data_IF_728772084768
#
_entry.id   IF_728772084768
#
_cell.length_a   1.000
_cell.length_b   1.000
_cell.length_c   1.000
_cell.angle_alpha   90.00
_cell.angle_beta   90.00
_cell.angle_gamma   90.00
#
_symmetry.space_group_name_H-M   'P 1'
#
loop_
_entity.id
_entity.type
_entity.pdbx_description
1 polymer ?
#
# COMPACT_ATOMS: atom_id res chain seq x y z
N UNK A 1 -16.87 30.03 -20.26
CA UNK A 1 -15.39 30.47 -19.78
C UNK A 1 -15.13 29.04 -19.06
N UNK A 2 -14.10 28.12 -19.69
CA UNK A 2 -13.68 27.08 -18.63
C UNK A 2 -12.14 27.09 -18.08
N UNK A 3 -12.33 27.41 -16.70
CA UNK A 3 -11.46 27.30 -16.31
C UNK A 3 -10.49 25.90 -16.07
N UNK A 4 -9.80 25.20 -16.68
CA UNK A 4 -8.71 24.20 -16.92
C UNK A 4 -8.07 24.42 -15.99
N UNK A 5 -8.02 23.60 -14.73
CA UNK A 5 -6.97 23.72 -13.47
C UNK A 5 -6.02 22.42 -13.59
N UNK A 6 -4.93 23.48 -14.98
CA UNK A 6 -3.32 22.52 -15.20
C UNK A 6 -2.76 22.08 -13.72
N UNK A 7 -2.89 21.09 -13.29
CA UNK A 7 -2.04 20.20 -12.07
C UNK A 7 -0.95 19.74 -12.58
N UNK A 8 0.09 20.31 -12.27
CA UNK A 8 1.63 20.55 -12.59
C UNK A 8 2.53 19.51 -11.76
N UNK A 9 2.04 18.36 -12.35
CA UNK A 9 2.99 17.44 -11.26
C UNK A 9 4.43 17.75 -11.73
N UNK A 10 5.14 18.19 -11.03
CA UNK A 10 6.43 18.45 -11.25
C UNK A 10 6.96 16.68 -10.91
N UNK A 11 7.92 16.33 -12.15
CA UNK A 11 8.82 14.94 -11.81
C UNK A 11 9.45 15.22 -10.64
N UNK A 12 9.42 14.35 -9.68
CA UNK A 12 10.52 13.86 -8.95
C UNK A 12 11.58 12.74 -9.47
N UNK A 13 12.51 13.27 -9.63
CA UNK A 13 13.46 12.62 -9.98
C UNK A 13 14.09 11.51 -8.83
N UNK A 14 13.96 10.59 -8.77
CA UNK A 14 14.64 9.19 -8.17
C UNK A 14 16.23 9.90 -7.93
N UNK A 15 16.18 10.24 -6.92
CA UNK A 15 17.45 10.49 -6.06
C UNK A 15 17.91 9.07 -5.32
N UNK A 16 19.10 8.63 -5.56
CA UNK A 16 19.85 7.57 -4.59
C UNK A 16 20.12 8.17 -3.54
N UNK A 17 19.52 8.18 -2.38
CA UNK A 17 20.58 8.49 -1.18
C UNK A 17 21.63 7.06 -0.47
N UNK A 18 22.24 7.59 -0.23
CA UNK A 18 23.60 6.66 0.60
C UNK A 18 22.97 6.53 2.02
N UNK A 19 23.05 5.49 2.39
CA UNK A 19 22.37 4.12 3.68
C UNK A 19 23.67 4.51 4.66
N UNK A 20 23.42 5.12 5.90
CA UNK A 20 23.71 5.18 7.12
C UNK A 20 23.32 4.55 8.12
N UNK A 21 22.93 2.98 8.33
CA UNK A 21 22.47 2.38 8.73
C UNK A 21 22.82 2.33 10.43
N UNK A 22 21.62 3.09 11.41
CA UNK A 22 21.90 2.90 13.14
C UNK A 22 20.95 1.71 13.19
N UNK A 23 21.48 0.73 14.15
CA UNK A 23 20.10 0.16 15.28
C UNK A 23 19.63 0.91 15.38
N UNK A 24 18.18 1.55 15.25
CA UNK A 24 17.09 1.94 15.53
C UNK A 24 15.98 1.09 15.17
N UNK A 25 15.60 0.03 16.26
CA UNK A 25 14.34 -0.83 16.68
C UNK A 25 13.17 -0.13 16.74
N UNK A 26 12.53 0.87 16.39
CA UNK A 26 11.26 1.59 16.52
C UNK A 26 10.56 0.96 17.07
N UNK A 27 9.89 0.76 17.96
CA UNK A 27 8.89 0.56 18.92
C UNK A 27 7.39 0.38 18.38
N UNK A 28 6.49 -0.28 18.67
CA UNK A 28 4.97 -0.45 17.82
C UNK A 28 4.87 1.14 18.58
N UNK A 29 4.63 1.71 19.38
CA UNK A 29 4.06 3.00 19.99
C UNK A 29 4.95 4.00 19.14
N UNK A 30 6.07 4.01 18.83
CA UNK A 30 7.02 5.03 17.99
C UNK A 30 6.35 5.02 16.38
N UNK A 31 6.12 3.69 16.28
CA UNK A 31 5.58 3.65 14.77
C UNK A 31 4.14 4.10 14.71
N UNK A 32 2.73 3.91 15.71
CA UNK A 32 2.10 4.75 16.24
C UNK A 32 2.27 5.78 16.05
N UNK A 33 2.74 6.65 16.92
CA UNK A 33 3.02 8.50 16.97
C UNK A 33 3.09 8.70 15.56
N UNK A 34 4.52 7.94 14.80
CA UNK A 34 4.79 8.79 13.33
C UNK A 34 3.86 8.51 12.43
N UNK A 35 3.04 7.10 12.48
CA UNK A 35 1.97 7.34 11.59
C UNK A 35 0.50 7.93 12.10
N UNK A 36 0.60 8.27 12.89
CA UNK A 36 -0.49 9.31 13.29
C UNK A 36 -0.36 10.68 13.12
N UNK A 37 0.88 11.24 13.07
CA UNK A 37 1.72 12.49 12.67
C UNK A 37 1.55 12.94 10.95
N UNK A 38 1.98 11.62 10.86
CA UNK A 38 1.70 11.60 9.12
C UNK A 38 0.02 11.20 8.40
N UNK A 39 -0.94 11.12 9.42
CA UNK A 39 -2.27 11.16 9.29
C UNK A 39 -3.12 10.24 8.98
N UNK A 40 -2.88 8.55 9.60
CA UNK A 40 -3.45 7.31 9.38
C UNK A 40 -4.44 7.88 10.46
N UNK A 41 -5.81 6.64 10.74
CA UNK A 41 -6.31 6.88 11.39
C UNK A 41 -5.88 5.91 12.75
N UNK A 42 -5.73 4.75 11.70
CA UNK A 42 -5.03 3.13 12.67
C UNK A 42 -4.00 2.63 12.09
N UNK A 43 -3.27 2.67 13.49
CA UNK A 43 -1.90 1.60 12.73
C UNK A 43 -1.69 0.97 14.22
N UNK A 44 -1.51 -0.51 13.70
CA UNK A 44 -1.71 -1.58 15.01
C UNK A 44 -0.26 -2.43 14.29
N UNK A 45 -0.10 -3.66 15.20
CA UNK A 45 0.71 -4.84 14.61
C UNK A 45 0.17 -5.67 13.92
N UNK A 46 1.00 -6.50 12.60
CA UNK A 46 0.23 -6.73 11.66
C UNK A 46 0.86 -8.49 12.31
N UNK A 47 -0.34 -9.31 12.22
CA UNK A 47 -0.43 -10.77 12.69
C UNK A 47 0.30 -11.13 11.63
N UNK A 48 1.85 -11.48 11.22
CA UNK A 48 2.37 -12.01 9.92
C UNK A 48 2.01 -13.66 10.28
N UNK A 49 2.01 -14.18 11.54
CA UNK A 49 1.49 -16.09 11.70
C UNK A 49 0.48 -16.20 11.50
N UNK A 50 -0.53 -15.30 11.60
CA UNK A 50 -1.79 -15.60 10.52
C UNK A 50 -2.02 -15.47 8.87
N UNK A 51 -0.86 -14.56 8.33
CA UNK A 51 -1.13 -14.50 7.25
C UNK A 51 -1.54 -15.58 6.55
N UNK A 52 -2.34 -15.35 5.18
CA UNK A 52 -2.89 -16.21 4.27
C UNK A 52 -2.75 -15.47 3.19
N UNK A 53 -2.14 -16.09 1.96
CA UNK A 53 -2.05 -16.08 0.24
C UNK A 53 -2.62 -16.66 0.04
N UNK A 54 -3.70 -16.16 -0.47
CA UNK A 54 -5.52 -17.42 -1.14
C UNK A 54 -4.83 -16.79 -2.83
N UNK A 55 -4.79 -18.07 -3.25
CA UNK A 55 -5.21 -18.02 -4.60
C UNK A 55 -6.61 -17.38 -5.41
N UNK A 56 -7.75 -17.99 -4.62
CA UNK A 56 -8.83 -17.48 -4.72
C UNK A 56 -8.69 -15.36 -4.96
N UNK A 57 -8.19 -15.02 -3.74
CA UNK A 57 -7.78 -13.44 -3.87
C UNK A 57 -7.43 -13.35 -4.77
N UNK A 58 -5.86 -13.75 -5.37
CA UNK A 58 -5.09 -13.57 -6.62
C UNK A 58 -6.12 -13.69 -7.71
N UNK A 59 -7.11 -14.33 -8.22
CA UNK A 59 -8.18 -14.98 -8.99
C UNK A 59 -9.07 -14.24 -9.49
N UNK A 60 -9.35 -13.17 -8.13
CA UNK A 60 -10.14 -11.75 -8.34
C UNK A 60 -9.30 -11.01 -9.34
N UNK A 61 -8.39 -10.65 -8.90
CA UNK A 61 -7.40 -9.55 -10.05
C UNK A 61 -7.53 -10.17 -11.61
N UNK A 62 -7.68 -11.03 -11.79
CA UNK A 62 -8.16 -11.50 -13.14
C UNK A 62 -9.30 -11.43 -13.50
N UNK A 63 -10.22 -10.64 -13.03
CA UNK A 63 -11.69 -10.52 -13.17
C UNK A 63 -11.52 -8.48 -13.50
N UNK A 64 -10.21 -8.16 -13.92
CA UNK A 64 -10.14 -6.68 -14.29
C UNK A 64 -10.75 -5.48 -13.71
N UNK A 65 -11.44 -5.47 -12.85
CA UNK A 65 -12.13 -4.55 -12.36
C UNK A 65 -11.66 -3.22 -12.02
N UNK A 66 -10.63 -2.98 -11.75
CA UNK A 66 -9.35 -1.98 -11.60
C UNK A 66 -8.71 -1.82 -12.82
N UNK A 67 -9.10 -2.40 -13.93
CA UNK A 67 -8.90 -2.28 -15.14
C UNK A 67 -6.72 -2.24 -15.02
N UNK A 68 -5.94 -2.70 -14.25
CA UNK A 68 -4.56 -2.65 -13.79
C UNK A 68 -4.37 -4.02 -14.45
N UNK A 69 -5.12 -5.12 -14.17
CA UNK A 69 -4.69 -6.63 -14.30
C UNK A 69 -3.48 -6.30 -16.05
N UNK A 70 -2.30 -7.28 -15.68
CA UNK A 70 -1.48 -7.37 -16.98
C UNK A 70 -1.55 -5.79 -17.93
N UNK A 71 -1.45 -4.80 -17.34
CA UNK A 71 -0.68 -3.55 -17.13
C UNK A 71 0.04 -2.58 -16.32
N UNK A 72 0.28 -3.19 -15.46
CA UNK A 72 1.18 -2.52 -14.38
C UNK A 72 2.06 -3.69 -13.82
N UNK A 73 3.23 -3.37 -13.75
CA UNK A 73 4.16 -3.85 -12.64
C UNK A 73 4.07 -4.12 -11.54
N UNK A 74 3.04 -3.70 -10.58
CA UNK A 74 2.58 -3.99 -9.66
C UNK A 74 1.62 -4.87 -9.38
N UNK A 75 1.05 -5.32 -10.33
CA UNK A 75 -0.20 -5.69 -10.45
C UNK A 75 0.15 -7.40 -11.37
N UNK A 76 -0.91 -8.31 -10.82
CA UNK A 76 -0.57 -9.86 -11.61
C UNK A 76 -0.70 -9.82 -13.22
N UNK A 77 0.13 -10.25 -13.75
CA UNK A 77 0.96 -11.28 -13.54
C UNK A 77 2.61 -10.90 -13.06
N UNK A 78 2.52 -9.66 -13.56
CA UNK A 78 3.93 -8.82 -13.70
C UNK A 78 4.61 -8.80 -12.27
N UNK A 79 3.54 -8.73 -11.02
CA UNK A 79 3.85 -8.60 -9.65
C UNK A 79 4.94 -9.88 -9.42
N UNK A 80 4.83 -10.88 -9.97
CA UNK A 80 5.46 -12.32 -9.68
C UNK A 80 4.37 -13.46 -9.58
N UNK A 81 4.76 -14.49 -8.77
CA UNK A 81 3.84 -15.61 -8.32
C UNK A 81 3.63 -15.35 -6.91
N UNK A 82 2.05 -16.43 -6.36
CA UNK A 82 1.86 -16.31 -5.44
C UNK A 82 3.64 -17.06 -4.32
N UNK A 83 3.83 -18.07 -4.67
CA UNK A 83 4.84 -18.63 -4.33
C UNK A 83 6.25 -17.48 -3.92
N UNK A 84 6.20 -16.65 -5.18
CA UNK A 84 7.12 -15.45 -4.90
C UNK A 84 6.92 -14.54 -3.63
N UNK A 85 5.63 -13.93 -3.82
CA UNK A 85 5.13 -13.36 -2.86
C UNK A 85 5.31 -13.77 -1.15
N UNK A 86 4.94 -15.22 -1.57
CA UNK A 86 4.77 -15.96 0.05
C UNK A 86 6.69 -15.89 0.34
N UNK A 87 7.41 -16.13 -0.11
CA UNK A 87 8.68 -16.16 -0.15
C UNK A 87 9.55 -14.82 0.58
N UNK A 88 8.74 -13.68 -0.67
CA UNK A 88 8.78 -12.19 -0.52
C UNK A 88 8.36 -11.89 1.26
N UNK A 89 7.20 -12.47 1.48
CA UNK A 89 7.17 -12.24 3.28
C UNK A 89 7.78 -13.05 4.13
N UNK A 90 8.17 -14.47 3.77
CA UNK A 90 8.81 -15.35 5.22
C UNK A 90 9.84 -14.85 5.54
N UNK A 91 10.70 -13.73 5.16
CA UNK A 91 11.57 -13.49 5.44
C UNK A 91 11.84 -12.11 6.82
N UNK A 92 10.13 -11.75 6.67
CA UNK A 92 9.93 -10.83 7.93
C UNK A 92 9.18 -11.58 9.26
N UNK A 93 9.43 -10.90 10.56
CA UNK A 93 9.36 -11.24 11.51
C UNK A 93 8.53 -10.24 12.12
N UNK A 94 8.37 -8.79 11.73
CA UNK A 94 7.57 -7.68 12.06
C UNK A 94 7.14 -7.12 11.14
N UNK A 95 5.51 -6.50 11.28
CA UNK A 95 4.99 -5.83 10.83
C UNK A 95 3.59 -4.90 11.00
N UNK A 96 3.72 -3.88 10.08
CA UNK A 96 2.56 -2.86 11.20
C UNK A 96 1.28 -2.74 9.84
N UNK A 97 0.13 -2.91 10.33
CA UNK A 97 -1.31 -2.26 9.23
C UNK A 97 -2.01 -1.02 9.83
N UNK A 98 -1.90 -0.43 8.43
CA UNK A 98 -2.00 1.17 8.40
C UNK A 98 -3.40 1.21 7.60
N UNK A 99 -4.54 2.32 8.24
CA UNK A 99 -5.53 2.44 7.73
C UNK A 99 -5.96 3.91 7.90
N UNK A 100 -6.41 4.71 6.34
CA UNK A 100 -7.19 5.81 6.55
C UNK A 100 -8.50 5.70 5.97
N UNK A 101 -9.43 6.38 6.76
CA UNK A 101 -10.82 6.71 7.02
C UNK A 101 -11.27 8.11 6.51
N UNK A 102 -12.02 7.62 5.70
CA UNK A 102 -13.04 9.16 4.81
C UNK A 102 -14.44 8.57 5.65
N UNK A 103 -15.07 10.20 5.70
CA UNK A 103 -16.31 10.03 5.77
C UNK A 103 -17.17 10.54 4.21
N UNK A 104 -18.53 10.17 4.05
CA UNK A 104 -19.11 9.89 2.87
C UNK A 104 -20.35 10.30 2.96
N UNK A 105 -20.82 11.52 1.92
CA UNK A 105 -22.25 12.13 2.23
C UNK A 105 -23.18 10.84 1.77
N UNK A 106 -22.48 9.73 1.26
CA UNK A 106 -23.85 8.22 0.83
C UNK A 106 -23.08 7.47 0.37
N UNK A 107 -23.47 5.98 -0.12
CA UNK A 107 -23.09 5.29 -0.62
C UNK A 107 -22.68 4.80 -2.23
N UNK A 108 -22.99 6.35 -2.92
CA UNK A 108 -22.53 6.47 -4.25
C UNK A 108 -21.58 7.70 -4.07
N UNK A 109 -21.06 8.34 -3.26
CA UNK A 109 -20.26 9.40 -2.80
C UNK A 109 -18.69 8.91 -3.45
N UNK A 110 -18.58 8.97 -4.85
CA UNK A 110 -17.84 8.76 -5.93
C UNK A 110 -15.88 9.54 -5.77
N UNK A 111 -16.33 10.78 -5.35
CA UNK A 111 -15.71 12.11 -4.92
C UNK A 111 -15.03 11.89 -3.85
N UNK A 112 -15.75 11.72 -2.68
CA UNK A 112 -15.35 11.56 -1.15
C UNK A 112 -14.57 9.87 -1.01
N UNK A 113 -14.81 8.99 -1.65
CA UNK A 113 -13.97 7.86 -1.91
C UNK A 113 -12.57 7.94 -2.98
N UNK A 114 -12.70 8.79 -3.85
CA UNK A 114 -11.28 8.89 -4.57
C UNK A 114 -10.47 10.03 -4.14
N UNK A 115 -11.04 10.61 -3.22
CA UNK A 115 -10.39 11.83 -2.02
C UNK A 115 -9.97 10.76 -0.99
N UNK A 116 -10.35 9.81 -0.50
CA UNK A 116 -10.26 9.28 1.06
C UNK A 116 -8.78 8.19 -0.06
N UNK A 117 -8.70 7.92 -0.93
CA UNK A 117 -7.93 7.46 -1.28
C UNK A 117 -6.80 7.57 -2.34
N UNK A 118 -6.79 8.99 -2.37
CA UNK A 118 -5.49 9.65 -2.92
C UNK A 118 -5.00 10.02 -1.78
N UNK A 119 -5.55 10.69 -0.52
CA UNK A 119 -4.55 10.82 0.81
C UNK A 119 -4.55 9.57 1.07
N UNK A 120 -5.18 8.35 1.05
CA UNK A 120 -4.35 7.28 1.80
C UNK A 120 -2.91 6.61 1.21
N UNK A 121 -3.02 7.39 -0.19
CA UNK A 121 -1.46 6.98 -1.27
C UNK A 121 -0.77 7.65 -0.87
N UNK A 122 -1.00 9.15 -0.26
CA UNK A 122 -0.35 9.90 0.10
C UNK A 122 0.96 9.73 1.45
N UNK A 123 -0.14 9.68 2.43
CA UNK A 123 0.31 8.85 4.03
C UNK A 123 1.32 7.66 3.72
N UNK A 124 0.25 6.72 2.58
CA UNK A 124 1.67 5.42 2.58
C UNK A 124 3.08 5.48 2.07
N UNK A 125 2.93 6.24 1.13
CA UNK A 125 4.69 7.13 0.73
C UNK A 125 5.04 7.72 1.46
N UNK A 126 4.81 8.29 2.60
CA UNK A 126 5.10 9.49 3.60
C UNK A 126 5.49 7.87 4.58
N UNK A 127 4.94 7.28 4.57
CA UNK A 127 5.55 6.17 6.02
C UNK A 127 6.30 5.32 5.16
N UNK A 128 6.19 4.83 4.30
CA UNK A 128 7.46 4.43 3.15
C UNK A 128 8.67 4.83 2.93
N UNK A 129 8.52 6.78 2.77
CA UNK A 129 9.76 6.51 3.00
C UNK A 129 10.42 7.15 4.25
N UNK A 130 9.40 7.12 5.29
CA UNK A 130 10.16 6.98 7.02
C UNK A 130 10.90 6.01 7.25
N UNK A 131 9.90 4.81 7.17
CA UNK A 131 10.46 3.57 7.29
C UNK A 131 11.53 3.20 6.86
N UNK A 132 11.31 3.42 5.52
CA UNK A 132 13.10 3.18 4.50
C UNK A 132 14.13 3.42 5.19
N UNK A 133 14.10 4.48 6.22
CA UNK A 133 15.31 4.97 6.46
C UNK A 133 15.55 4.13 8.05
N UNK A 134 14.72 3.69 8.88
CA UNK A 134 14.80 2.91 9.99
C UNK A 134 15.20 1.35 9.74
N UNK A 135 14.90 0.66 8.67
CA UNK A 135 14.58 -0.71 8.40
C UNK A 135 15.01 -1.18 7.39
N UNK A 136 16.29 -1.53 7.03
CA UNK A 136 16.77 -1.79 5.87
C UNK A 136 16.08 -2.73 5.22
N UNK A 137 15.47 -3.32 5.47
CA UNK A 137 14.79 -4.43 4.63
C UNK A 137 13.31 -4.11 5.00
N UNK A 138 12.18 -3.69 3.98
CA UNK A 138 11.04 -3.09 3.92
C UNK A 138 10.72 -3.55 2.49
N UNK A 139 9.44 -4.18 2.90
CA UNK A 139 8.24 -4.53 1.64
C UNK A 139 6.63 -3.76 2.05
N UNK A 140 6.59 -3.12 1.16
CA UNK A 140 5.40 -2.30 1.67
C UNK A 140 4.61 -2.45 0.45
N UNK A 141 3.21 -2.49 0.98
CA UNK A 141 1.98 -2.99 0.24
C UNK A 141 0.76 -2.65 0.43
N UNK A 142 0.62 -1.71 -0.19
CA UNK A 142 -0.51 -0.43 -0.62
C UNK A 142 -2.02 -1.06 -0.94
N UNK A 143 -2.82 0.03 -0.71
CA UNK A 143 -4.22 -0.05 -1.24
C UNK A 143 -4.19 0.06 -2.96
N UNK A 144 -4.57 -0.79 -3.64
CA UNK A 144 -4.96 -0.51 -5.16
C UNK A 144 -3.50 -0.69 -6.06
N UNK A 145 -3.19 -0.17 -6.88
CA UNK A 145 -2.18 -0.34 -7.89
C UNK A 145 -1.32 0.67 -7.41
N UNK A 146 0.35 0.49 -8.09
CA UNK A 146 0.96 1.74 -8.06
C UNK A 146 0.59 2.78 -8.64
N UNK A 147 1.05 4.09 -8.77
CA UNK A 147 0.59 5.16 -9.36
C UNK A 147 1.88 6.12 -9.15
N UNK A 148 3.07 5.92 -9.22
CA UNK A 148 4.23 7.01 -9.48
C UNK A 148 4.32 7.15 -10.88
N UNK A 149 4.39 6.91 -11.57
CA UNK A 149 3.73 6.83 -13.10
C UNK A 149 2.75 7.29 -13.61
N UNK A 150 2.71 8.90 -14.27
CA UNK A 150 1.36 8.35 -15.04
C UNK A 150 1.24 7.80 -16.35
N UNK A 151 1.73 6.78 -16.56
CA UNK A 151 1.66 5.59 -17.65
C UNK A 151 2.76 4.86 -16.73
N UNK A 152 2.43 3.27 -16.72
CA UNK A 152 3.25 2.30 -16.11
C UNK A 152 3.91 2.07 -17.53
N UNK A 153 5.66 1.32 -17.65
CA UNK A 153 6.49 0.91 -18.59
C UNK A 153 5.79 -0.43 -18.97
N UNK A 154 5.53 -1.13 -18.31
CA UNK A 154 4.83 -2.58 -18.59
C UNK A 154 4.12 -2.58 -19.72
N UNK A 155 4.15 -3.85 -20.81
CA UNK A 155 5.52 -4.78 -20.28
C UNK A 155 6.56 -4.26 -21.36
N UNK A 156 6.25 -2.67 -22.13
CA UNK A 156 7.48 -2.84 -22.97
C UNK A 156 9.14 -2.29 -22.79
N UNK A 157 8.60 -2.13 -21.28
CA UNK A 157 10.17 -1.48 -20.56
C UNK A 157 10.44 -2.07 -18.92
N UNK A 158 11.68 -2.11 -18.42
CA UNK A 158 11.57 -2.08 -16.93
C UNK A 158 11.26 -1.09 -16.39
N UNK A 159 10.59 -1.17 -15.01
CA UNK A 159 9.79 -0.23 -14.14
C UNK A 159 10.97 1.17 -14.15
N UNK A 160 10.71 2.02 -14.26
CA UNK A 160 11.09 3.57 -14.34
C UNK A 160 11.58 3.35 -12.67
N UNK A 161 11.01 2.80 -11.49
CA UNK A 161 10.84 3.31 -10.10
C UNK A 161 11.28 1.51 -9.50
N UNK A 162 11.82 0.51 -9.78
CA UNK A 162 11.12 -0.60 -9.05
C UNK A 162 11.29 -0.58 -7.31
N UNK A 163 12.44 0.44 -6.85
CA UNK A 163 12.84 0.77 -5.35
C UNK A 163 11.66 1.42 -4.80
N UNK A 164 10.48 2.05 -5.65
CA UNK A 164 9.04 2.57 -5.18
C UNK A 164 7.82 1.79 -5.82
N UNK A 165 8.22 0.73 -6.02
CA UNK A 165 7.25 0.19 -6.89
C UNK A 165 5.81 -0.58 -5.78
N UNK A 166 5.24 -0.37 -5.21
CA UNK A 166 4.03 -0.98 -4.40
C UNK A 166 3.07 -1.64 -5.43
N UNK A 167 3.11 -3.01 -4.57
CA UNK A 167 1.76 -3.74 -5.29
C UNK A 167 0.82 -3.58 -3.93
N UNK A 168 -0.29 -4.28 -4.43
CA UNK A 168 -1.39 -4.29 -3.26
C UNK A 168 -1.16 -5.53 -2.59
N UNK A 169 -1.96 -5.64 -1.50
CA UNK A 169 -2.39 -6.83 -0.74
C UNK A 169 -2.73 -7.61 -1.13
N UNK A 170 -3.99 -7.15 -2.06
CA UNK A 170 -4.59 -8.47 -2.78
C UNK A 170 -3.93 -8.71 -4.22
N UNK A 171 -2.53 -7.89 -4.13
CA UNK A 171 -1.88 -8.49 -5.52
C UNK A 171 -0.94 -9.73 -4.99
N UNK A 172 -0.38 -9.78 -3.69
CA UNK A 172 0.06 -10.72 -2.73
C UNK A 172 -0.94 -12.24 -2.48
N UNK A 173 -2.15 -11.90 -2.60
CA UNK A 173 -3.35 -12.87 -2.15
C UNK A 173 -3.94 -12.65 -0.77
N UNK A 174 -3.49 -11.51 -0.51
CA UNK A 174 -4.28 -11.60 1.05
C UNK A 174 -5.68 -10.65 1.21
N UNK A 175 -6.87 -11.59 1.64
CA UNK A 175 -7.84 -10.96 1.99
C UNK A 175 -8.16 -10.13 2.77
N UNK A 176 -8.02 -8.54 2.65
CA UNK A 176 -7.49 -7.65 3.32
C UNK A 176 -8.98 -7.36 4.86
N UNK A 177 -10.01 -7.91 4.63
CA UNK A 177 -10.98 -7.98 5.82
C UNK A 177 -10.40 -9.19 6.66
N UNK A 178 -9.95 -9.74 6.26
CA UNK A 178 -9.31 -11.60 7.42
C UNK A 178 -8.02 -10.51 8.27
N UNK A 179 -7.48 -10.18 7.08
CA UNK A 179 -5.95 -9.51 7.41
C UNK A 179 -5.97 -8.38 8.64
N UNK A 180 -7.23 -7.61 8.92
CA UNK A 180 -7.44 -6.49 9.47
C UNK A 180 -8.02 -7.46 10.64
N UNK A 181 -8.82 -8.10 10.86
CA UNK A 181 -9.52 -9.05 11.61
C UNK A 181 -8.85 -9.80 12.62
N UNK A 182 -7.71 -10.38 12.05
CA UNK A 182 -6.47 -11.22 12.73
C UNK A 182 -5.44 -10.21 13.26
N UNK A 183 -5.25 -8.75 12.89
CA UNK A 183 -4.27 -7.73 13.44
C UNK A 183 -5.60 -6.92 14.38
N UNK A 184 -6.26 -7.70 15.23
CA UNK A 184 -7.31 -6.62 15.87
C UNK A 184 -7.98 -5.46 15.14
N UNK A 185 -8.29 -5.41 14.15
CA UNK A 185 -8.50 -3.63 13.77
C UNK A 185 -10.35 -4.10 13.13
N UNK A 186 -10.81 -3.43 12.79
CA UNK A 186 -12.22 -3.45 12.00
C UNK A 186 -11.79 -2.68 10.78
N UNK A 187 -11.97 -3.65 9.14
CA UNK A 187 -12.12 -3.11 8.02
C UNK A 187 -13.50 -2.39 7.42
N UNK A 188 -14.22 -2.04 8.41
CA UNK A 188 -15.21 -1.53 8.08
C UNK A 188 -16.30 -0.66 9.10
N UNK A 189 -16.01 0.54 9.45
CA UNK A 189 -16.30 1.55 10.31
C UNK A 189 -17.87 2.40 10.55
N UNK A 190 -18.47 1.19 9.95
CA UNK A 190 -20.22 1.80 10.16
C UNK A 190 -20.51 2.23 8.09
N UNK A 191 -21.66 2.81 8.47
CA UNK A 191 -22.73 3.70 7.07
C UNK A 191 -22.07 4.85 7.12
N UNK A 192 -21.34 5.64 5.92
CA UNK A 192 -21.23 7.07 5.40
C UNK A 192 -19.76 6.97 5.75
N UNK A 193 -18.60 5.57 5.75
CA UNK A 193 -17.56 5.40 6.22
C UNK A 193 -17.07 4.63 4.34
N UNK A 194 -15.90 5.35 4.59
CA UNK A 194 -14.77 4.27 3.55
C UNK A 194 -13.08 4.17 3.94
N UNK A 195 -12.66 2.94 4.08
CA UNK A 195 -11.60 3.35 4.53
C UNK A 195 -10.60 2.19 3.73
N UNK A 196 -9.28 3.01 3.23
CA UNK A 196 -8.25 2.03 2.91
C UNK A 196 -7.27 1.19 3.70
N UNK A 197 -6.80 0.18 3.70
CA UNK A 197 -5.73 -0.26 4.30
C UNK A 197 -4.84 -0.64 3.44
N UNK A 198 -3.63 -0.63 4.28
CA UNK A 198 -1.74 -1.09 3.81
C UNK A 198 -1.19 -1.86 4.76
N UNK A 199 -0.12 -2.29 4.50
CA UNK A 199 0.77 -3.26 5.80
C UNK A 199 2.09 -3.06 5.10
N UNK A 200 3.23 -2.76 6.01
CA UNK A 200 4.50 -2.76 6.21
C UNK A 200 5.00 -3.90 6.60
N UNK A 201 5.63 -4.90 6.19
CA UNK A 201 7.18 -5.42 6.98
C UNK A 201 8.38 -4.90 6.63
N UNK A 202 8.65 -5.29 8.24
CA UNK A 202 9.79 -4.88 8.79
C UNK A 202 11.03 -5.25 9.22
N UNK A 203 12.12 -5.07 8.81
CA UNK A 203 12.90 -5.96 9.81
C UNK A 203 15.08 -5.10 9.15
#
# INVERSE_FOLDING_TARGET
>A
MNLWISWNFRRSECYSSENVYGENDMDLEELQKTGKEIGFFRIEELDIGKLKLLPEVRQMCSTDKCHMYGRNWSCPPACGTLEECGKDIAGYTRGIIVQTKGELEDAFDGEGMMETEALHKEHFVKMHDQLKKEFPKLLSLGAGCCTRCAKCSYPDAPCRCPEKRFSSMEAYGMLVTQVCQDSGIEYYYGPGTITYTSCFFLE
#
